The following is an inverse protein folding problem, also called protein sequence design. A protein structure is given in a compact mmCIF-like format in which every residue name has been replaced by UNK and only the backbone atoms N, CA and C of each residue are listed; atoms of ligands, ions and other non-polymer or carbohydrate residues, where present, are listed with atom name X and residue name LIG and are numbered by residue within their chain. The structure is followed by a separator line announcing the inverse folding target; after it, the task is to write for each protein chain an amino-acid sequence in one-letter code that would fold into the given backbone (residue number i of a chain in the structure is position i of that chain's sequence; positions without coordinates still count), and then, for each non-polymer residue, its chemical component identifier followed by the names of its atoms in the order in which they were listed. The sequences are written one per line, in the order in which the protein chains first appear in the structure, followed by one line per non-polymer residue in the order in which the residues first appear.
data_IF_040893903319
#
_entry.id   IF_040893903319
#
_cell.length_a   1.000
_cell.length_b   1.000
_cell.length_c   1.000
_cell.angle_alpha   90.00
_cell.angle_beta   90.00
_cell.angle_gamma   90.00
#
_symmetry.space_group_name_H-M   'P 1'
#
loop_
_entity.id
_entity.type
_entity.pdbx_description
1 polymer ?
#
# COMPACT_ATOMS: atom_id res chain seq x y z
N UNK A 1 -35.56 5.40 21.03
CA UNK A 1 -36.12 4.99 19.77
C UNK A 1 -35.48 3.63 19.26
N UNK A 2 -36.20 2.50 19.53
CA UNK A 2 -35.33 1.46 19.79
C UNK A 2 -35.19 0.49 18.33
N UNK A 3 -33.74 0.30 17.86
CA UNK A 3 -33.12 -0.29 17.10
C UNK A 3 -33.58 -1.48 16.86
N UNK A 4 -34.41 -2.26 15.46
CA UNK A 4 -33.77 -4.13 15.37
C UNK A 4 -33.46 -4.55 14.60
N UNK A 5 -32.15 -5.06 15.00
CA UNK A 5 -31.03 -6.05 14.12
C UNK A 5 -32.06 -7.33 13.62
N UNK A 6 -32.22 -7.25 12.31
CA UNK A 6 -32.70 -8.48 11.87
C UNK A 6 -31.51 -9.54 10.97
N UNK A 7 -31.31 -10.41 11.83
CA UNK A 7 -30.49 -11.65 11.24
C UNK A 7 -31.47 -11.89 10.11
N UNK A 8 -30.50 -12.35 8.78
CA UNK A 8 -31.23 -12.63 7.74
C UNK A 8 -29.92 -13.87 7.17
N UNK A 9 -30.04 -15.03 7.72
CA UNK A 9 -29.43 -15.91 7.07
C UNK A 9 -29.93 -16.70 5.91
N UNK A 10 -29.36 -16.64 4.96
CA UNK A 10 -29.74 -17.10 4.02
C UNK A 10 -28.29 -18.39 3.37
N UNK A 11 -28.90 -19.96 3.66
CA UNK A 11 -28.00 -20.90 3.00
C UNK A 11 -28.32 -20.99 1.83
N UNK A 12 -27.82 -21.60 0.65
CA UNK A 12 -28.50 -22.54 -0.17
C UNK A 12 -27.05 -22.76 -1.58
N UNK A 13 -26.62 -23.85 -1.32
CA UNK A 13 -26.28 -24.93 -2.16
C UNK A 13 -24.95 -25.15 -3.29
N UNK A 14 -24.31 -25.74 -3.09
CA UNK A 14 -23.41 -26.33 -4.02
C UNK A 14 -23.68 -27.34 -4.90
N UNK A 15 -23.59 -27.21 -6.05
CA UNK A 15 -23.79 -28.05 -7.64
C UNK A 15 -22.50 -28.82 -8.33
N UNK A 16 -22.27 -29.91 -8.07
CA UNK A 16 -21.07 -30.67 -8.65
C UNK A 16 -22.17 -30.84 -9.70
N UNK A 17 -21.66 -31.06 -11.18
CA UNK A 17 -21.84 -31.93 -12.47
C UNK A 17 -20.91 -32.63 -12.52
N UNK A 18 -20.38 -33.73 -12.17
CA UNK A 18 -19.60 -34.47 -13.48
C UNK A 18 -19.07 -34.70 -14.65
N UNK A 19 -18.13 -35.21 -15.01
CA UNK A 19 -17.25 -35.95 -16.29
C UNK A 19 -17.94 -36.05 -17.14
N UNK A 20 -17.27 -35.91 -18.51
CA UNK A 20 -17.43 -36.38 -19.77
C UNK A 20 -16.42 -36.77 -20.59
N UNK A 21 -16.10 -37.84 -20.29
CA UNK A 21 -14.84 -38.63 -21.91
C UNK A 21 -15.35 -38.95 -22.71
N UNK A 22 -14.88 -38.65 -23.84
CA UNK A 22 -14.80 -38.97 -24.90
C UNK A 22 -13.67 -39.36 -26.32
N UNK A 23 -13.54 -40.68 -26.07
CA UNK A 23 -12.16 -41.46 -26.94
C UNK A 23 -12.68 -41.78 -28.13
N UNK A 24 -11.94 -41.49 -29.26
CA UNK A 24 -11.81 -42.34 -30.93
C UNK A 24 -10.30 -41.30 -31.14
N UNK A 25 -9.35 -41.77 -30.91
CA UNK A 25 -8.21 -42.91 -32.17
C UNK A 25 -7.74 -41.77 -32.95
N UNK A 26 -6.85 -42.08 -33.71
CA UNK A 26 -5.49 -42.81 -33.51
C UNK A 26 -4.35 -42.22 -33.39
N UNK A 27 -3.20 -42.98 -33.09
CA UNK A 27 -1.76 -42.96 -33.23
C UNK A 27 -1.24 -42.16 -34.02
N UNK A 28 0.11 -41.32 -33.35
CA UNK A 28 1.49 -42.42 -33.28
C UNK A 28 2.57 -41.43 -32.38
N UNK A 29 3.44 -42.27 -31.53
CA UNK A 29 4.76 -42.51 -31.08
C UNK A 29 5.68 -40.57 -30.57
N UNK A 30 5.93 -40.92 -29.62
CA UNK A 30 7.53 -41.55 -29.52
C UNK A 30 7.97 -40.70 -27.64
N UNK A 31 8.09 -41.99 -26.37
CA UNK A 31 9.06 -41.93 -26.17
C UNK A 31 9.17 -41.46 -24.75
N UNK A 32 9.30 -41.98 -23.60
CA UNK A 32 10.36 -41.67 -22.66
C UNK A 32 9.91 -41.56 -20.73
N UNK A 33 9.72 -42.80 -20.46
CA UNK A 33 10.10 -43.63 -19.10
C UNK A 33 10.11 -41.98 -18.15
N UNK A 34 9.53 -42.27 -16.84
CA UNK A 34 10.05 -42.54 -15.49
C UNK A 34 9.30 -42.43 -14.37
N UNK A 35 8.91 -43.34 -13.59
CA UNK A 35 8.67 -43.54 -12.36
C UNK A 35 8.09 -42.57 -11.26
N UNK A 36 7.01 -43.24 -10.80
CA UNK A 36 6.25 -42.83 -9.38
C UNK A 36 7.14 -42.32 -8.16
N UNK A 37 6.34 -41.77 -6.93
CA UNK A 37 6.13 -41.69 -5.91
C UNK A 37 5.99 -40.75 -4.74
N UNK A 38 4.40 -41.68 -4.45
CA UNK A 38 3.83 -41.17 -2.90
C UNK A 38 3.42 -39.84 -2.58
N UNK A 39 2.88 -39.32 -2.23
CA UNK A 39 1.29 -38.89 -1.33
C UNK A 39 1.70 -39.19 -0.08
N UNK A 40 1.92 -38.80 1.11
CA UNK A 40 1.83 -38.76 2.28
C UNK A 40 1.36 -37.87 3.24
N UNK A 41 -0.24 -37.75 3.58
CA UNK A 41 -0.34 -36.93 4.52
C UNK A 41 -0.12 -37.54 6.07
N UNK A 42 -0.04 -36.55 7.10
CA UNK A 42 -0.06 -36.73 8.63
C UNK A 42 -0.56 -35.46 9.20
N UNK A 43 -1.55 -35.64 9.70
CA UNK A 43 -2.40 -34.68 11.11
C UNK A 43 -1.20 -34.85 12.17
N UNK A 44 -1.23 -33.47 12.90
CA UNK A 44 -1.71 -33.73 14.34
C UNK A 44 -1.13 -32.87 15.78
N UNK A 45 -2.15 -32.01 16.22
CA UNK A 45 -1.87 -31.30 17.08
C UNK A 45 -1.06 -30.73 18.25
N UNK A 46 -1.38 -30.33 18.58
CA UNK A 46 -0.99 -29.41 20.24
C UNK A 46 -0.19 -28.84 20.27
N UNK A 47 0.55 -27.66 21.29
CA UNK A 47 -0.40 -27.20 22.52
C UNK A 47 -0.08 -25.65 22.51
N UNK A 48 -0.65 -24.97 22.99
CA UNK A 48 -1.25 -23.59 24.04
C UNK A 48 -0.97 -23.91 25.64
N UNK A 49 0.26 -23.46 25.98
CA UNK A 49 0.85 -23.56 27.38
C UNK A 49 1.02 -22.12 27.81
N UNK A 50 0.27 -21.50 28.52
CA UNK A 50 0.89 -20.41 29.20
C UNK A 50 1.52 -20.93 30.46
N UNK A 51 2.78 -20.33 30.57
CA UNK A 51 3.31 -20.15 32.14
C UNK A 51 3.35 -18.83 32.63
N UNK A 52 2.88 -18.66 33.92
CA UNK A 52 3.18 -17.48 34.70
C UNK A 52 4.35 -17.72 35.69
N UNK A 53 5.30 -16.70 35.71
CA UNK A 53 6.49 -16.85 36.81
C UNK A 53 6.31 -14.99 37.83
N UNK A 54 5.74 -15.07 38.68
CA UNK A 54 6.09 -13.62 39.70
C UNK A 54 7.43 -13.68 39.87
N UNK A 55 8.10 -12.60 39.40
CA UNK A 55 9.21 -11.85 40.36
C UNK A 55 8.72 -10.97 41.44
N UNK A 56 8.72 -10.49 42.65
CA UNK A 56 8.27 -9.57 43.54
C UNK A 56 9.65 -8.87 44.13
N UNK A 57 9.85 -7.93 43.54
CA UNK A 57 11.02 -6.98 44.93
C UNK A 57 10.39 -5.67 45.09
N UNK A 58 10.01 -5.45 46.19
CA UNK A 58 9.44 -4.27 47.20
C UNK A 58 11.14 -3.21 47.40
N UNK A 59 11.01 -2.27 46.99
CA UNK A 59 12.05 -1.19 47.70
C UNK A 59 11.27 0.56 47.31
N UNK A 60 11.53 0.89 48.73
CA UNK A 60 10.41 1.52 49.28
C UNK A 60 11.28 3.32 48.81
N UNK A 61 10.12 4.17 49.22
CA UNK A 61 10.37 6.05 49.58
C UNK A 61 10.84 6.44 47.67
N UNK A 62 10.33 7.40 47.96
CA UNK A 62 10.21 8.74 48.59
C UNK A 62 8.89 9.70 48.65
N UNK A 63 8.67 10.30 49.48
CA UNK A 63 7.40 11.38 49.14
C UNK A 63 7.71 12.10 48.94
N UNK A 64 7.78 13.14 47.51
CA UNK A 64 6.80 14.59 47.50
C UNK A 64 6.05 14.49 46.20
N UNK A 65 4.58 15.24 46.46
CA UNK A 65 4.57 15.93 45.86
C UNK A 65 4.63 17.40 45.53
N UNK A 66 5.04 17.42 44.18
CA UNK A 66 4.43 19.27 43.94
C UNK A 66 2.99 18.77 42.69
N UNK A 67 2.18 19.95 42.61
CA UNK A 67 1.03 19.95 41.79
C UNK A 67 1.77 20.96 40.58
N UNK A 68 1.93 20.53 39.59
CA UNK A 68 1.82 21.18 38.20
C UNK A 68 0.49 20.92 37.83
N UNK A 69 -0.24 22.09 36.47
CA UNK A 69 -1.14 21.71 35.87
C UNK A 69 -0.83 21.00 34.88
N UNK A 70 -2.14 20.22 34.70
CA UNK A 70 -2.69 19.54 33.33
C UNK A 70 -2.92 20.62 32.64
N UNK A 71 -2.39 21.24 31.75
CA UNK A 71 -2.54 22.09 30.35
C UNK A 71 -2.47 20.95 29.52
N UNK A 72 -4.02 20.46 29.51
CA UNK A 72 -4.45 20.01 28.08
C UNK A 72 -4.00 21.03 26.61
N UNK A 73 -2.73 20.54 26.56
CA UNK A 73 -2.69 21.49 24.96
C UNK A 73 -3.23 20.23 24.18
N UNK A 74 -4.57 20.74 23.79
CA UNK A 74 -5.14 20.75 22.68
C UNK A 74 -4.76 21.18 21.69
N UNK A 75 -3.40 19.95 21.60
CA UNK A 75 -2.61 20.78 20.02
C UNK A 75 -3.81 20.38 18.69
N UNK A 76 -3.88 21.96 18.40
CA UNK A 76 -4.45 22.66 17.76
C UNK A 76 -3.76 22.43 15.98
N UNK A 77 -4.36 20.43 15.75
CA UNK A 77 -3.67 20.22 14.30
C UNK A 77 -4.33 21.11 13.10
N UNK A 78 -4.80 22.15 13.60
CA UNK A 78 -5.18 22.81 12.04
C UNK A 78 -4.74 24.15 11.86
N UNK A 79 -3.39 24.23 11.90
CA UNK A 79 -2.34 24.92 10.55
C UNK A 79 -2.18 24.11 9.44
N UNK A 80 -3.78 23.57 8.71
CA UNK A 80 -3.04 23.31 7.40
C UNK A 80 -1.86 24.38 7.18
N UNK A 81 -0.73 23.72 6.76
CA UNK A 81 0.45 24.32 6.13
C UNK A 81 -0.37 24.94 4.73
N UNK A 82 -0.05 25.66 4.17
CA UNK A 82 -0.28 25.54 2.79
C UNK A 82 0.57 25.04 1.89
N UNK A 83 0.22 24.34 1.06
CA UNK A 83 1.21 23.49 0.05
C UNK A 83 2.04 24.67 -0.22
N UNK A 84 3.35 24.24 -0.38
CA UNK A 84 4.37 24.94 -1.18
C UNK A 84 4.98 24.31 -2.25
N UNK A 85 5.43 24.96 -3.34
CA UNK A 85 6.74 24.80 -4.06
C UNK A 85 7.55 24.06 -3.44
N UNK A 86 8.29 24.24 -2.76
CA UNK A 86 9.35 24.05 -1.37
C UNK A 86 9.16 22.63 -0.88
N UNK A 87 7.73 22.89 -0.88
CA UNK A 87 7.13 21.36 0.31
C UNK A 87 7.14 19.84 -0.72
N UNK A 88 6.60 20.28 -1.99
CA UNK A 88 6.86 19.67 -3.37
C UNK A 88 7.63 18.73 -3.35
N UNK A 89 9.14 20.19 -3.45
CA UNK A 89 10.18 19.97 -4.20
C UNK A 89 10.63 18.96 -3.17
N UNK A 90 10.72 19.12 -1.70
CA UNK A 90 10.34 18.31 -0.22
C UNK A 90 10.16 16.64 -0.63
N UNK A 91 8.96 16.41 -0.76
CA UNK A 91 8.07 15.26 -1.12
C UNK A 91 8.75 14.67 -2.54
N UNK A 92 9.28 15.09 -3.32
CA UNK A 92 9.89 14.80 -4.68
C UNK A 92 11.08 14.24 -4.25
N UNK A 93 11.97 14.72 -3.59
CA UNK A 93 13.49 14.25 -3.20
C UNK A 93 13.06 13.49 -2.40
N UNK A 94 12.24 13.10 -1.33
CA UNK A 94 11.97 11.96 -0.65
C UNK A 94 11.79 10.44 -0.72
N UNK A 95 11.20 10.75 -2.28
CA UNK A 95 10.40 9.70 -3.08
C UNK A 95 11.20 9.56 -4.28
N UNK A 96 12.18 9.90 -4.90
CA UNK A 96 13.54 9.97 -5.38
C UNK A 96 13.99 8.48 -5.68
N UNK A 97 14.31 7.32 -6.17
CA UNK A 97 15.09 6.64 -5.82
C UNK A 97 16.62 7.19 -6.63
N UNK A 98 17.38 8.19 -6.18
CA UNK A 98 18.15 8.92 -7.10
C UNK A 98 18.06 9.58 -8.11
N UNK A 99 18.95 10.58 -9.11
CA UNK A 99 18.35 11.21 -10.08
C UNK A 99 18.25 12.33 -9.57
N UNK A 100 17.66 13.47 -10.28
CA UNK A 100 17.86 14.85 -10.14
C UNK A 100 16.24 15.38 -10.86
N UNK A 101 16.05 16.69 -9.74
CA UNK A 101 14.89 17.77 -10.43
C UNK A 101 14.95 18.55 -11.23
N UNK A 102 14.67 18.37 -12.21
CA UNK A 102 15.08 19.32 -13.24
C UNK A 102 14.17 20.54 -12.81
N UNK A 103 12.94 20.70 -12.72
CA UNK A 103 11.64 21.28 -12.45
C UNK A 103 10.51 20.63 -11.73
N UNK A 104 10.00 21.74 -10.72
CA UNK A 104 8.81 22.23 -10.53
C UNK A 104 7.93 23.02 -9.79
N UNK A 105 6.92 22.85 -10.64
CA UNK A 105 5.32 23.92 -10.58
C UNK A 105 4.36 23.60 -9.74
N UNK A 106 4.11 24.84 -9.13
CA UNK A 106 2.81 24.96 -8.14
C UNK A 106 2.30 25.80 -8.80
N UNK A 107 0.34 25.78 -9.41
CA UNK A 107 0.06 26.48 -10.03
C UNK A 107 -1.26 26.27 -9.98
N UNK A 108 -2.46 27.42 -9.08
CA UNK A 108 -3.74 26.67 -9.28
C UNK A 108 -4.00 25.55 -8.82
N UNK A 109 -3.54 24.73 -7.62
CA UNK A 109 -3.70 23.32 -7.47
C UNK A 109 -3.34 22.40 -8.30
N UNK A 110 -2.81 22.95 -9.43
CA UNK A 110 -1.80 21.94 -10.55
C UNK A 110 -0.27 21.91 -10.39
N UNK A 111 0.41 20.61 -10.22
CA UNK A 111 1.43 20.65 -9.46
C UNK A 111 1.82 19.74 -10.59
N UNK A 112 3.06 20.25 -11.41
CA UNK A 112 4.54 19.83 -12.70
C UNK A 112 5.41 19.41 -12.02
N UNK A 113 5.80 18.22 -12.02
CA UNK A 113 7.44 18.05 -11.95
C UNK A 113 7.87 17.62 -13.22
N UNK A 114 9.49 17.74 -13.20
CA UNK A 114 10.35 16.83 -14.27
C UNK A 114 11.26 16.36 -13.64
N UNK A 115 11.64 15.51 -13.62
CA UNK A 115 12.41 14.66 -13.02
C UNK A 115 13.50 13.96 -14.20
N UNK A 116 14.69 13.89 -13.64
CA UNK A 116 15.82 12.18 -14.28
C UNK A 116 16.15 11.70 -13.39
N UNK A 117 15.97 10.70 -13.68
CA UNK A 117 15.73 9.35 -13.17
C UNK A 117 17.56 8.91 -12.99
N UNK A 118 17.93 7.84 -11.68
CA UNK A 118 19.22 7.59 -11.80
C UNK A 118 19.34 6.23 -12.65
N UNK A 119 20.30 5.71 -12.51
CA UNK A 119 20.77 4.25 -12.98
C UNK A 119 19.96 3.01 -12.60
N UNK A 120 18.98 2.84 -13.17
CA UNK A 120 17.62 1.46 -12.58
C UNK A 120 18.53 0.23 -12.17
N UNK A 121 19.62 -0.06 -12.72
CA UNK A 121 20.49 -1.58 -12.44
C UNK A 121 19.80 -2.16 -11.47
N UNK A 122 19.27 -3.09 -11.04
CA UNK A 122 19.06 -4.03 -12.25
C UNK A 122 17.58 -4.43 -12.66
N UNK A 123 16.37 -3.54 -12.61
CA UNK A 123 15.24 -2.71 -12.62
C UNK A 123 14.84 -1.84 -13.82
N UNK A 124 14.23 -2.11 -14.41
CA UNK A 124 14.08 -0.96 -15.66
C UNK A 124 13.54 0.61 -15.33
N UNK A 125 13.67 1.42 -16.01
CA UNK A 125 13.64 3.19 -16.01
C UNK A 125 11.74 3.45 -15.36
N UNK A 126 11.46 2.60 -16.57
CA UNK A 126 9.62 2.59 -16.07
C UNK A 126 9.27 1.55 -15.02
N UNK A 127 9.86 0.73 -14.27
CA UNK A 127 9.48 0.23 -13.14
C UNK A 127 9.92 1.30 -11.95
N UNK A 128 11.20 1.80 -11.92
CA UNK A 128 11.47 2.91 -10.84
C UNK A 128 10.60 4.35 -11.16
N UNK A 129 9.99 4.66 -12.82
CA UNK A 129 8.89 5.78 -12.68
C UNK A 129 7.97 5.61 -11.66
N UNK A 130 7.35 4.38 -12.31
CA UNK A 130 6.24 3.95 -11.31
C UNK A 130 6.14 3.81 -9.96
N UNK A 131 7.09 3.66 -9.25
CA UNK A 131 7.56 3.20 -7.97
C UNK A 131 7.71 4.40 -7.67
N UNK A 132 8.51 5.82 -7.87
CA UNK A 132 8.59 6.88 -7.46
C UNK A 132 7.63 7.70 -7.24
N UNK A 133 6.83 7.69 -8.82
CA UNK A 133 5.33 8.37 -8.82
C UNK A 133 4.50 7.68 -7.40
N UNK A 134 4.09 6.49 -7.28
CA UNK A 134 3.66 6.29 -6.54
C UNK A 134 4.02 6.86 -4.92
N UNK A 135 5.20 6.75 -4.41
CA UNK A 135 5.36 7.48 -3.49
C UNK A 135 5.17 8.74 -3.31
N UNK A 136 5.71 9.34 -4.59
CA UNK A 136 5.46 10.86 -4.43
C UNK A 136 3.93 11.24 -4.37
N UNK A 137 3.25 10.36 -5.15
CA UNK A 137 1.61 10.74 -5.07
C UNK A 137 0.85 10.53 -3.67
N UNK A 138 0.93 9.20 -2.94
CA UNK A 138 0.98 8.73 -1.81
C UNK A 138 1.17 9.57 -0.11
N UNK A 139 2.59 10.03 -0.61
CA UNK A 139 2.91 11.86 0.26
C UNK A 139 2.26 12.93 0.09
N UNK A 140 1.66 12.69 -1.18
CA UNK A 140 0.90 14.29 -1.59
C UNK A 140 -0.65 13.80 -1.03
N UNK A 141 -1.16 13.03 -1.22
CA UNK A 141 -2.58 12.64 -0.63
C UNK A 141 -2.87 12.85 0.39
N UNK A 142 -1.63 12.59 1.60
CA UNK A 142 -2.02 13.21 2.84
C UNK A 142 -1.93 14.83 3.13
N UNK A 143 -2.15 15.66 1.95
CA UNK A 143 -1.67 17.25 1.90
C UNK A 143 -3.35 17.53 0.97
N UNK A 144 -3.89 18.98 1.54
CA UNK A 144 -4.82 19.70 0.87
C UNK A 144 -4.34 20.13 -0.27
N UNK A 145 -5.41 20.78 -0.57
CA UNK A 145 -4.96 22.23 -2.13
C UNK A 145 -4.05 22.33 -2.93
N UNK A 146 -4.02 20.57 -3.90
CA UNK A 146 -3.93 19.96 -5.15
C UNK A 146 -4.94 19.38 -5.53
N UNK A 147 -5.30 19.29 -7.12
CA UNK A 147 -5.96 19.01 -7.71
C UNK A 147 -5.41 18.01 -8.73
N UNK A 148 -4.29 18.53 -9.63
CA UNK A 148 -3.99 17.38 -10.18
C UNK A 148 -2.32 17.10 -10.10
N UNK A 149 -1.61 16.19 -10.39
CA UNK A 149 -0.07 15.87 -10.42
C UNK A 149 0.46 15.07 -11.37
N UNK A 150 1.24 16.02 -11.98
CA UNK A 150 1.43 15.52 -13.50
C UNK A 150 3.23 15.62 -13.12
N UNK A 151 3.88 14.06 -13.30
CA UNK A 151 5.32 13.85 -13.00
C UNK A 151 6.09 13.71 -14.31
N UNK A 152 7.02 14.01 -15.37
CA UNK A 152 7.56 14.16 -16.46
C UNK A 152 8.82 13.23 -15.57
N UNK A 153 9.15 12.23 -16.36
CA UNK A 153 10.02 11.69 -15.99
C UNK A 153 11.26 11.52 -17.74
N UNK A 154 12.42 12.68 -17.76
CA UNK A 154 13.07 12.31 -18.79
C UNK A 154 13.16 11.08 -19.46
N UNK A 155 12.80 10.97 -21.00
CA UNK A 155 13.00 9.78 -21.68
C UNK A 155 12.50 8.81 -21.08
N UNK A 156 11.30 8.60 -20.38
CA UNK A 156 10.61 7.54 -20.16
C UNK A 156 8.92 8.02 -20.52
N UNK A 157 8.83 9.33 -20.05
CA UNK A 157 7.24 9.05 -20.48
C UNK A 157 7.03 10.15 -19.18
N UNK A 158 4.91 10.62 -19.16
CA UNK A 158 4.88 11.34 -17.66
C UNK A 158 3.65 10.58 -17.74
N UNK A 159 3.40 10.78 -15.96
CA UNK A 159 2.28 10.02 -15.52
C UNK A 159 1.25 11.47 -15.12
N UNK A 160 0.01 11.44 -14.95
CA UNK A 160 -0.86 12.60 -14.81
C UNK A 160 -1.85 11.62 -14.11
N UNK A 161 -2.07 12.26 -12.70
CA UNK A 161 -3.25 12.13 -11.62
C UNK A 161 -4.20 12.79 -11.08
N UNK A 162 -5.61 12.92 -11.08
CA UNK A 162 -6.47 13.66 -10.27
C UNK A 162 -6.64 13.46 -8.83
N UNK A 163 -6.50 14.26 -7.91
CA UNK A 163 -6.28 14.06 -6.50
C UNK A 163 -7.99 13.27 -6.26
N UNK A 164 -9.02 13.99 -7.39
CA UNK A 164 -10.03 13.30 -6.56
C UNK A 164 -10.19 11.59 -7.46
N UNK A 165 -9.68 11.14 -8.03
CA UNK A 165 -9.70 10.08 -8.83
C UNK A 165 -9.17 9.06 -7.99
N UNK A 166 -8.59 9.38 -6.58
CA UNK A 166 -7.93 8.46 -5.59
C UNK A 166 -8.60 7.42 -5.01
N UNK A 167 -8.43 6.32 -4.55
CA UNK A 167 -9.68 5.69 -3.64
C UNK A 167 -9.15 5.40 -2.27
N UNK A 168 -10.48 4.75 -1.29
CA UNK A 168 -9.43 4.86 -0.46
C UNK A 168 -9.42 2.95 0.12
N UNK A 169 -8.21 2.55 0.74
CA UNK A 169 -8.28 1.17 1.34
C UNK A 169 -8.69 1.09 2.20
N UNK A 170 -8.02 -0.50 2.40
CA UNK A 170 -9.53 -0.96 3.86
C UNK A 170 -8.85 -0.17 4.99
N UNK A 171 -8.03 0.34 5.22
CA UNK A 171 -7.49 1.12 6.26
C UNK A 171 -7.69 2.65 6.13
N UNK A 172 -8.65 3.32 5.23
CA UNK A 172 -9.31 4.40 4.61
C UNK A 172 -8.17 5.24 4.14
N UNK A 173 -7.15 5.24 3.88
CA UNK A 173 -6.50 6.09 3.71
C UNK A 173 -6.24 5.86 1.84
N UNK A 174 -6.42 7.31 1.25
CA UNK A 174 -6.53 7.46 0.08
C UNK A 174 -4.96 7.26 -0.85
N UNK A 175 -5.21 6.17 -1.82
CA UNK A 175 -4.26 5.94 -2.72
C UNK A 175 -4.51 5.62 -4.14
N UNK A 176 -3.39 5.97 -4.86
CA UNK A 176 -3.64 5.38 -6.61
C UNK A 176 -3.35 4.12 -6.64
N UNK A 177 -3.99 2.73 -7.35
CA UNK A 177 -3.60 1.61 -7.67
C UNK A 177 -2.85 1.75 -8.89
N UNK A 178 -1.58 1.30 -9.19
CA UNK A 178 -0.47 1.42 -10.02
C UNK A 178 -1.00 1.26 -11.14
N UNK A 179 -1.99 0.27 -11.14
CA UNK A 179 -2.63 0.03 -12.48
C UNK A 179 -3.72 0.92 -13.36
N UNK A 180 -3.84 1.79 -12.38
CA UNK A 180 -4.56 3.38 -13.28
C UNK A 180 -3.54 3.97 -13.63
N UNK A 181 -2.25 3.99 -13.71
CA UNK A 181 -1.27 5.10 -14.21
C UNK A 181 0.05 3.99 -14.79
N UNK A 182 0.33 3.07 -14.89
CA UNK A 182 1.75 2.65 -14.98
C UNK A 182 1.36 2.34 -16.41
N UNK A 183 0.47 1.82 -17.18
CA UNK A 183 0.39 2.35 -18.42
C UNK A 183 0.47 3.28 -19.46
N UNK A 184 0.30 4.57 -18.76
CA UNK A 184 0.98 5.81 -19.37
C UNK A 184 2.32 6.34 -19.66
N UNK A 185 2.91 5.31 -18.99
CA UNK A 185 4.47 5.51 -19.52
C UNK A 185 5.01 4.09 -20.41
#
# INVERSE_FOLDING_TARGET
MKLKIGILSLLLVLGFMVVGCSNSGNESSSDASTESIKTTEDTNNNDYVADVAEENVNSKNDESTPKENTDNETVDSSKSDELTTDDIKGLVIQNLSGGTINDVNFDEGKITVSVELGDPTPITLKDVAVVNFGGISDDLLERECWDTLTVKFEGVGEITMDASSAVLNEYGHKYFASEDYEEQL
#
